data_IF_553032471119
#
_entry.id   IF_553032471119
#
_cell.length_a   1.000
_cell.length_b   1.000
_cell.length_c   1.000
_cell.angle_alpha   90.00
_cell.angle_beta   90.00
_cell.angle_gamma   90.00
#
_symmetry.space_group_name_H-M   'P 1'
#
loop_
_entity.id
_entity.type
_entity.pdbx_description
1 polymer ?
#
# COMPACT_ATOMS: atom_id res chain seq x y z
N UNK A 1 -12.94 61.01 -5.96
CA UNK A 1 -11.90 60.53 -4.64
C UNK A 1 -13.13 58.84 -5.59
N UNK A 2 -13.88 58.58 -5.93
CA UNK A 2 -14.88 57.47 -6.30
C UNK A 2 -14.21 56.79 -7.34
N UNK A 3 -12.78 57.35 -8.43
CA UNK A 3 -12.45 56.49 -9.40
C UNK A 3 -11.24 55.35 -8.47
N UNK A 4 -10.82 56.13 -7.87
CA UNK A 4 -9.65 55.64 -6.81
C UNK A 4 -9.96 54.26 -5.95
N UNK A 5 -11.71 54.18 -5.19
CA UNK A 5 -12.31 53.39 -4.48
C UNK A 5 -12.63 52.66 -5.60
N UNK A 6 -12.85 52.24 -6.85
CA UNK A 6 -13.61 51.89 -8.01
C UNK A 6 -12.16 50.30 -8.38
N UNK A 7 -11.11 51.31 -8.62
CA UNK A 7 -9.76 50.29 -9.13
C UNK A 7 -9.33 49.74 -7.81
N UNK A 8 -9.70 49.79 -6.51
CA UNK A 8 -9.05 48.91 -5.32
C UNK A 8 -9.85 48.14 -5.29
N UNK A 9 -11.35 47.98 -5.56
CA UNK A 9 -12.15 47.05 -5.32
C UNK A 9 -11.99 45.76 -6.88
N UNK A 10 -11.84 46.50 -7.61
CA UNK A 10 -11.24 45.79 -8.89
C UNK A 10 -9.77 44.81 -8.93
N UNK A 11 -8.94 45.50 -7.80
CA UNK A 11 -7.83 44.72 -8.02
C UNK A 11 -8.09 43.68 -6.70
N UNK A 12 -8.87 44.24 -5.69
CA UNK A 12 -9.17 43.02 -4.33
C UNK A 12 -10.45 42.10 -5.36
N UNK A 13 -11.08 42.08 -6.15
CA UNK A 13 -11.69 40.83 -7.07
C UNK A 13 -11.17 40.22 -7.27
N UNK A 14 -9.63 40.80 -8.21
CA UNK A 14 -8.67 39.80 -9.42
C UNK A 14 -8.17 39.30 -8.55
N UNK A 15 -7.54 39.43 -7.44
CA UNK A 15 -7.04 38.77 -6.25
C UNK A 15 -7.72 37.52 -5.50
N UNK A 16 -8.86 37.82 -5.22
CA UNK A 16 -9.92 36.40 -4.96
C UNK A 16 -9.74 35.83 -6.18
N UNK A 17 -10.59 35.99 -7.22
CA UNK A 17 -10.45 35.38 -8.06
C UNK A 17 -9.15 34.33 -8.47
N UNK A 18 -7.98 35.30 -8.72
CA UNK A 18 -6.84 34.02 -8.35
C UNK A 18 -6.64 32.96 -7.37
N UNK A 19 -6.32 33.94 -6.12
CA UNK A 19 -6.66 32.67 -5.42
C UNK A 19 -7.53 31.33 -5.17
N UNK A 20 -8.77 31.65 -6.08
CA UNK A 20 -9.97 30.55 -5.75
C UNK A 20 -9.23 29.92 -6.81
N UNK A 21 -8.88 29.92 -7.87
CA UNK A 21 -8.71 28.93 -9.31
C UNK A 21 -6.85 28.27 -8.95
N UNK A 22 -6.42 28.88 -8.22
CA UNK A 22 -5.27 28.43 -7.86
C UNK A 22 -5.52 27.09 -6.67
N UNK A 23 -6.51 27.32 -5.41
CA UNK A 23 -7.06 25.99 -4.70
C UNK A 23 -7.57 25.26 -5.67
N UNK A 24 -8.53 25.54 -6.45
CA UNK A 24 -9.37 24.66 -7.07
C UNK A 24 -8.46 23.71 -8.14
N UNK A 25 -7.25 24.11 -8.75
CA UNK A 25 -6.24 23.57 -9.49
C UNK A 25 -5.78 22.76 -8.39
N UNK A 26 -4.91 22.89 -6.88
CA UNK A 26 -4.56 22.06 -6.15
C UNK A 26 -5.56 20.70 -5.89
N UNK A 27 -6.69 20.68 -6.01
CA UNK A 27 -7.62 19.93 -5.61
C UNK A 27 -7.87 18.13 -6.35
N UNK A 28 -7.44 18.79 -7.76
CA UNK A 28 -7.08 17.53 -8.86
C UNK A 28 -5.63 16.86 -9.12
N UNK A 29 -4.80 17.46 -7.84
CA UNK A 29 -3.68 16.25 -8.10
C UNK A 29 -3.54 15.33 -7.26
N UNK A 30 -4.90 15.04 -6.70
CA UNK A 30 -4.15 13.48 -5.77
C UNK A 30 -5.66 12.64 -6.28
N UNK A 31 -5.07 12.37 -7.49
CA UNK A 31 -5.26 11.05 -8.63
C UNK A 31 -4.78 10.18 -7.58
N UNK A 32 -5.91 8.68 -6.91
CA UNK A 32 -5.25 7.37 -6.49
C UNK A 32 -4.65 6.71 -7.25
N UNK A 33 -3.30 6.09 -7.17
CA UNK A 33 -2.82 5.42 -8.09
C UNK A 33 -2.81 3.69 -7.90
N UNK A 34 -4.11 3.43 -9.16
CA UNK A 34 -3.92 1.84 -8.60
C UNK A 34 -2.82 1.15 -9.32
N UNK A 35 -2.23 0.23 -8.14
CA UNK A 35 -1.10 -0.25 -8.53
C UNK A 35 -1.66 -1.25 -9.27
N UNK A 36 -1.45 -2.16 -10.27
CA UNK A 36 -1.56 -3.37 -10.86
C UNK A 36 -1.81 -4.49 -10.01
N UNK A 37 -2.44 -5.26 -9.68
CA UNK A 37 -2.40 -6.08 -8.98
C UNK A 37 -1.44 -7.35 -9.22
N UNK A 38 0.12 -7.00 -9.72
CA UNK A 38 1.14 -7.76 -10.01
C UNK A 38 1.04 -9.15 -8.68
N UNK A 39 0.66 -10.37 -9.31
CA UNK A 39 1.32 -11.62 -8.50
C UNK A 39 2.89 -11.34 -7.56
N UNK A 40 2.68 -11.40 -6.19
CA UNK A 40 3.90 -11.72 -5.31
C UNK A 40 4.94 -12.27 -5.84
N UNK A 41 6.12 -12.45 -5.85
CA UNK A 41 7.34 -12.44 -6.04
C UNK A 41 7.52 -13.75 -5.05
N UNK A 42 7.91 -15.02 -5.19
CA UNK A 42 8.86 -15.89 -4.10
C UNK A 42 10.00 -15.43 -3.47
N UNK A 43 10.23 -14.44 -3.73
CA UNK A 43 11.22 -13.70 -2.29
C UNK A 43 10.56 -12.65 -1.76
N UNK A 44 9.37 -11.92 -2.22
CA UNK A 44 8.13 -11.21 -1.62
C UNK A 44 7.29 -12.31 -0.52
N UNK A 45 6.86 -13.61 -1.01
CA UNK A 45 6.68 -14.58 -0.31
C UNK A 45 7.44 -14.78 1.10
N UNK A 46 8.35 -15.08 0.73
CA UNK A 46 10.12 -15.21 2.06
C UNK A 46 9.80 -13.87 2.90
N UNK A 47 9.87 -12.79 2.23
CA UNK A 47 9.96 -11.23 3.21
C UNK A 47 8.52 -11.31 4.56
N UNK A 48 7.84 -11.58 3.33
CA UNK A 48 6.25 -11.36 4.58
C UNK A 48 5.71 -12.96 5.28
N UNK A 49 6.89 -13.88 5.43
CA UNK A 49 6.91 -15.26 6.10
C UNK A 49 7.68 -14.81 7.29
N UNK A 50 9.09 -14.55 6.91
CA UNK A 50 10.20 -14.02 7.84
C UNK A 50 9.84 -12.86 8.90
N UNK A 51 8.85 -11.85 8.20
CA UNK A 51 8.22 -10.64 8.98
C UNK A 51 7.37 -10.90 10.22
N UNK A 52 6.54 -11.86 9.75
CA UNK A 52 5.41 -12.49 10.41
C UNK A 52 6.06 -13.71 11.40
N UNK A 53 6.64 -14.27 10.85
CA UNK A 53 7.60 -15.55 11.89
C UNK A 53 8.66 -15.83 11.88
N UNK A 54 9.62 -14.32 12.48
CA UNK A 54 10.94 -14.81 12.34
C UNK A 54 11.89 -16.26 12.39
N UNK A 55 12.72 -16.64 11.93
CA UNK A 55 13.66 -17.74 12.02
C UNK A 55 14.23 -18.41 10.42
N UNK A 56 14.31 -19.24 10.54
CA UNK A 56 15.22 -20.00 9.24
C UNK A 56 14.50 -20.20 8.12
N UNK A 57 14.09 -20.08 7.39
CA UNK A 57 13.53 -20.35 6.09
C UNK A 57 13.72 -21.75 5.72
N UNK A 58 13.04 -23.21 6.00
CA UNK A 58 13.15 -24.56 5.49
C UNK A 58 12.79 -24.35 3.79
N UNK A 59 12.11 -23.68 3.63
CA UNK A 59 11.60 -23.74 2.22
C UNK A 59 10.59 -23.46 1.80
N UNK A 60 10.40 -23.23 0.47
CA UNK A 60 9.44 -22.12 -0.46
C UNK A 60 8.33 -22.87 -1.54
N UNK A 61 7.15 -23.35 -1.70
CA UNK A 61 6.57 -24.10 -2.67
C UNK A 61 5.23 -23.14 -2.74
N UNK A 62 5.11 -22.96 -4.31
CA UNK A 62 4.19 -22.40 -4.92
C UNK A 62 3.31 -23.40 -5.48
N UNK A 63 2.18 -23.09 -4.76
CA UNK A 63 0.46 -24.06 -4.91
C UNK A 63 -0.61 -22.90 -5.36
N UNK A 64 -0.56 -23.56 -6.48
CA UNK A 64 -1.65 -22.91 -7.53
C UNK A 64 -2.32 -21.12 -6.97
N UNK A 65 -3.06 -20.77 -6.52
CA UNK A 65 -2.80 -19.20 -5.87
C UNK A 65 -2.28 -19.13 -4.46
N UNK A 66 -1.17 -19.79 -3.90
CA UNK A 66 -0.34 -19.52 -2.55
C UNK A 66 1.44 -19.67 -2.62
N UNK A 67 1.72 -18.83 -2.04
CA UNK A 67 3.13 -19.69 -1.62
C UNK A 67 3.05 -19.84 -0.20
N UNK A 68 3.57 -21.47 0.05
CA UNK A 68 3.72 -21.90 1.00
C UNK A 68 5.23 -21.58 1.47
N UNK A 69 5.21 -20.88 2.56
CA UNK A 69 6.97 -20.65 3.47
C UNK A 69 6.72 -21.62 4.46
N UNK A 70 8.21 -22.55 4.95
CA UNK A 70 8.21 -23.01 6.36
C UNK A 70 9.37 -22.58 6.91
N UNK A 71 8.93 -21.86 7.65
CA UNK A 71 10.56 -21.44 8.66
C UNK A 71 10.14 -22.32 10.08
N UNK A 72 11.79 -22.09 10.62
CA UNK A 72 12.03 -23.00 11.73
C UNK A 72 12.20 -21.61 12.73
N UNK A 73 11.46 -21.56 13.61
CA UNK A 73 12.10 -20.78 14.76
C UNK A 73 13.23 -20.99 15.61
N UNK A 74 14.08 -20.23 16.51
CA UNK A 74 14.92 -20.07 17.15
C UNK A 74 14.58 -20.91 17.87
N UNK A 75 13.45 -21.23 18.79
CA UNK A 75 12.82 -22.15 19.33
C UNK A 75 12.86 -23.27 19.21
N UNK A 76 13.08 -23.66 17.69
CA UNK A 76 12.89 -25.05 17.09
C UNK A 76 11.23 -25.36 16.37
N UNK A 77 10.44 -24.47 16.36
CA UNK A 77 8.86 -24.21 15.85
C UNK A 77 9.19 -24.54 14.66
N UNK A 78 8.20 -25.29 14.12
CA UNK A 78 8.12 -25.30 12.69
C UNK A 78 6.71 -24.47 12.71
N UNK A 79 6.88 -23.36 12.16
CA UNK A 79 5.73 -22.85 11.05
C UNK A 79 5.38 -22.88 9.34
N UNK A 80 4.46 -23.55 9.20
CA UNK A 80 3.74 -23.32 7.99
C UNK A 80 2.77 -22.53 7.65
N UNK A 81 3.70 -21.31 7.06
CA UNK A 81 2.71 -19.72 5.98
C UNK A 81 1.99 -20.11 4.57
N UNK A 82 0.80 -19.50 4.63
CA UNK A 82 0.22 -19.61 3.14
C UNK A 82 0.06 -18.38 3.20
N UNK A 83 0.67 -17.74 1.69
CA UNK A 83 0.41 -16.41 1.32
C UNK A 83 0.02 -16.21 0.16
N UNK A 84 -1.30 -15.29 -0.27
CA UNK A 84 -2.13 -15.69 -0.94
C UNK A 84 -0.95 -14.85 -2.51
N UNK A 85 -0.91 -15.47 -3.89
CA UNK A 85 0.03 -14.61 -4.64
C UNK A 85 -0.55 -13.41 -5.27
N UNK A 86 -1.77 -13.36 -4.97
CA UNK A 86 -2.36 -12.06 -5.45
C UNK A 86 -2.24 -10.93 -4.62
N UNK A 87 -2.55 -10.81 -3.40
CA UNK A 87 -2.52 -10.19 -2.40
C UNK A 87 -1.76 -9.66 -1.28
N UNK A 88 -0.53 -11.08 -1.28
CA UNK A 88 0.14 -11.14 -0.25
C UNK A 88 0.07 -11.39 0.98
N UNK A 89 -1.13 -11.62 1.27
CA UNK A 89 -2.15 -11.65 2.41
C UNK A 89 -1.26 -13.16 3.64
N UNK A 90 -1.00 -13.15 4.68
CA UNK A 90 -0.98 -14.54 5.01
C UNK A 90 -2.17 -14.99 5.47
N UNK A 91 -3.09 -16.55 4.49
CA UNK A 91 -3.94 -17.40 4.78
C UNK A 91 -3.66 -17.46 6.09
N UNK A 92 -4.22 -17.49 6.87
CA UNK A 92 -4.01 -17.97 8.67
C UNK A 92 -4.02 -19.51 8.16
N UNK A 93 -3.42 -19.93 8.70
CA UNK A 93 -3.31 -22.07 8.70
C UNK A 93 -4.43 -22.22 9.51
N UNK A 94 -5.74 -22.62 9.18
CA UNK A 94 -5.90 -24.05 10.29
C UNK A 94 -5.18 -24.80 10.81
N UNK A 95 -4.58 -24.94 12.16
CA UNK A 95 -3.53 -25.91 12.70
C UNK A 95 -3.74 -27.14 11.94
N UNK A 96 -3.16 -28.11 11.41
CA UNK A 96 -3.22 -29.57 11.43
C UNK A 96 -3.33 -29.97 12.53
N UNK A 97 -3.96 -30.11 13.29
CA UNK A 97 -4.34 -31.15 14.06
C UNK A 97 -4.41 -32.58 13.20
N UNK A 98 -2.83 -33.47 13.96
CA UNK A 98 -3.06 -34.79 13.68
C UNK A 98 -1.22 -35.43 13.69
#
# INVERSE_FOLDING_TARGET
MIIILNYHIAATLMKTFFSSLVFALLLVLNSPLYADTKAISKQQAVNIATQAHPGRVLGVKKKSKTYQVKTLSESGKLHVINIDINTGRIKSGKKSSR
#
